data_IF_932196660785
#
_entry.id   IF_932196660785
#
_cell.length_a   1.000
_cell.length_b   1.000
_cell.length_c   1.000
_cell.angle_alpha   90.00
_cell.angle_beta   90.00
_cell.angle_gamma   90.00
#
_symmetry.space_group_name_H-M   'P 1'
#
loop_
_entity.id
_entity.type
_entity.pdbx_description
1 polymer ?
#
# COMPACT_ATOMS: atom_id res chain seq x y z
N UNK A 1 5.34 -16.02 5.24
CA UNK A 1 5.01 -14.76 5.82
C UNK A 1 4.99 -15.72 7.18
N UNK A 2 5.86 -14.84 8.51
CA UNK A 2 4.68 -15.09 9.96
C UNK A 2 3.88 -13.04 9.90
N UNK A 3 2.68 -13.48 10.68
CA UNK A 3 2.16 -12.20 10.99
C UNK A 3 3.16 -11.13 12.02
N UNK A 4 3.99 -11.23 12.29
CA UNK A 4 4.80 -10.08 12.82
C UNK A 4 5.45 -9.51 11.62
N UNK A 5 6.45 -10.16 10.62
CA UNK A 5 7.68 -9.68 9.40
C UNK A 5 6.00 -8.94 8.68
N UNK A 6 4.78 -8.93 8.53
CA UNK A 6 3.54 -8.39 7.95
C UNK A 6 3.48 -6.79 8.54
N UNK A 7 3.68 -7.38 9.45
CA UNK A 7 3.09 -5.67 10.83
C UNK A 7 4.54 -5.13 10.73
N UNK A 8 5.66 -5.61 11.05
CA UNK A 8 6.75 -5.03 11.30
C UNK A 8 7.82 -4.92 10.03
N UNK A 9 7.68 -5.90 9.09
CA UNK A 9 8.86 -5.91 8.04
C UNK A 9 9.80 -6.47 8.27
N UNK A 10 9.96 -7.15 9.57
CA UNK A 10 11.55 -8.31 9.68
C UNK A 10 11.05 -9.27 10.75
N UNK A 11 11.53 -10.60 10.68
CA UNK A 11 11.08 -11.65 11.55
C UNK A 11 11.19 -11.23 13.23
N UNK A 12 10.60 -12.07 13.98
CA UNK A 12 10.48 -11.96 15.24
C UNK A 12 11.37 -11.93 15.82
N UNK A 13 12.25 -11.57 16.98
CA UNK A 13 13.76 -12.25 16.96
C UNK A 13 13.50 -12.17 18.82
N UNK A 14 13.58 -13.11 19.90
CA UNK A 14 13.81 -13.00 20.91
C UNK A 14 14.96 -13.05 21.63
N UNK A 15 15.01 -12.58 22.79
CA UNK A 15 16.14 -12.39 23.23
C UNK A 15 16.75 -13.22 23.95
N UNK A 16 18.39 -13.51 23.94
CA UNK A 16 18.58 -14.71 24.96
C UNK A 16 18.42 -14.87 26.65
N UNK A 17 18.22 -13.98 26.94
CA UNK A 17 17.90 -13.88 28.51
C UNK A 17 16.13 -14.02 28.51
N UNK A 18 15.43 -14.72 27.79
CA UNK A 18 14.04 -14.72 27.59
C UNK A 18 14.07 -16.14 26.49
N UNK A 19 14.74 -16.89 26.00
CA UNK A 19 14.55 -18.22 25.23
C UNK A 19 13.92 -19.25 26.46
N UNK A 20 14.94 -19.68 27.25
CA UNK A 20 14.28 -20.76 28.34
C UNK A 20 12.77 -20.45 29.06
N UNK A 21 12.55 -19.15 29.56
CA UNK A 21 11.16 -19.30 29.63
C UNK A 21 9.96 -19.03 28.57
N UNK A 22 10.29 -18.39 27.52
CA UNK A 22 9.51 -18.72 26.42
C UNK A 22 9.31 -19.89 26.00
N UNK A 23 10.47 -20.89 26.01
CA UNK A 23 10.55 -22.47 25.54
C UNK A 23 9.43 -23.35 26.47
N UNK A 24 9.67 -22.71 28.07
CA UNK A 24 8.52 -23.39 28.92
C UNK A 24 6.98 -22.93 28.77
N UNK A 25 6.99 -21.74 28.71
CA UNK A 25 5.42 -21.53 28.23
C UNK A 25 4.78 -21.88 27.44
N UNK A 26 5.61 -21.86 25.87
CA UNK A 26 5.29 -22.64 24.70
C UNK A 26 4.69 -23.76 24.73
N UNK A 27 5.72 -24.71 26.20
CA UNK A 27 5.53 -26.03 26.13
C UNK A 27 4.51 -26.08 26.77
N UNK A 28 3.74 -25.37 27.88
CA UNK A 28 2.99 -25.38 28.85
C UNK A 28 1.51 -24.64 28.10
N UNK A 29 1.67 -24.01 27.34
CA UNK A 29 0.55 -23.23 26.56
C UNK A 29 -0.01 -25.12 25.44
N UNK A 30 -1.54 -25.60 26.13
CA UNK A 30 -2.36 -25.88 24.63
C UNK A 30 -2.38 -25.53 23.58
N UNK A 31 -1.35 -26.63 22.57
CA UNK A 31 -1.77 -26.67 21.18
C UNK A 31 -3.16 -26.02 20.49
N UNK A 32 -4.04 -26.76 21.21
CA UNK A 32 -5.41 -26.82 19.99
C UNK A 32 -5.80 -24.85 20.94
N UNK A 33 -5.91 -24.48 22.07
CA UNK A 33 -6.49 -23.65 22.01
C UNK A 33 -5.38 -22.25 21.20
N UNK A 34 -4.11 -22.43 21.11
CA UNK A 34 -2.93 -21.53 20.61
C UNK A 34 -3.39 -22.14 19.31
N UNK A 35 -3.46 -22.93 18.58
CA UNK A 35 -3.92 -23.00 16.63
C UNK A 35 -5.05 -22.67 16.50
N UNK A 36 -6.02 -22.99 17.56
CA UNK A 36 -7.71 -21.46 17.44
C UNK A 36 -7.62 -20.49 17.08
N UNK A 37 -6.55 -19.48 17.60
CA UNK A 37 -6.47 -18.10 18.20
C UNK A 37 -5.77 -17.69 16.89
N UNK A 38 -4.48 -18.93 16.64
CA UNK A 38 -3.84 -18.68 15.29
C UNK A 38 -4.73 -18.38 13.71
N UNK A 39 -5.38 -19.12 13.75
CA UNK A 39 -6.21 -19.68 12.55
C UNK A 39 -7.19 -18.44 12.31
N UNK A 40 -7.49 -17.71 13.47
CA UNK A 40 -8.38 -16.49 13.53
C UNK A 40 -8.10 -15.39 12.90
N UNK A 41 -6.63 -15.64 13.57
CA UNK A 41 -5.52 -14.30 13.99
C UNK A 41 -5.04 -14.17 12.04
N UNK A 42 -4.93 -15.30 11.66
CA UNK A 42 -4.52 -15.81 10.05
C UNK A 42 -5.91 -15.70 8.87
N UNK A 43 -7.34 -15.80 9.30
CA UNK A 43 -8.29 -15.35 8.54
C UNK A 43 -8.53 -13.95 8.67
N UNK A 44 -8.21 -13.27 9.42
CA UNK A 44 -8.38 -11.88 9.91
C UNK A 44 -7.90 -11.25 8.86
N UNK A 45 -6.34 -11.57 8.87
CA UNK A 45 -5.27 -10.76 7.90
C UNK A 45 -5.58 -11.27 6.47
N UNK A 46 -6.04 -12.08 6.22
CA UNK A 46 -6.76 -12.87 4.58
C UNK A 46 -7.42 -11.28 4.25
N UNK A 47 -8.47 -11.38 5.65
CA UNK A 47 -10.03 -10.52 4.82
C UNK A 47 -9.55 -9.02 4.77
N UNK A 48 -8.65 -8.44 5.72
CA UNK A 48 -7.73 -7.49 5.99
C UNK A 48 -7.13 -7.27 4.44
N UNK A 49 -6.09 -8.05 4.14
CA UNK A 49 -5.43 -8.23 2.49
C UNK A 49 -6.21 -8.15 1.58
N UNK A 50 -7.21 -8.63 1.36
CA UNK A 50 -8.43 -8.73 0.80
C UNK A 50 -8.87 -7.16 0.27
N UNK A 51 -9.03 -6.39 1.24
CA UNK A 51 -9.52 -5.07 1.52
C UNK A 51 -8.63 -4.47 0.95
N UNK A 52 -7.84 -4.23 0.74
CA UNK A 52 -6.71 -3.39 0.61
C UNK A 52 -6.60 -3.95 -0.95
N UNK A 53 -6.30 -4.85 -1.52
CA UNK A 53 -6.13 -5.36 -2.97
C UNK A 53 -7.83 -4.97 -3.57
N UNK A 54 -8.50 -4.77 -3.23
CA UNK A 54 -9.97 -4.37 -3.65
C UNK A 54 -9.95 -2.86 -3.67
N UNK A 55 -9.21 -2.41 -2.81
CA UNK A 55 -8.80 -0.52 -3.07
C UNK A 55 -7.83 -0.61 -3.77
N UNK A 56 -6.74 -1.10 -3.91
CA UNK A 56 -5.51 -0.88 -4.93
C UNK A 56 -6.34 -0.90 -6.44
N UNK A 57 -7.09 -2.26 -6.70
CA UNK A 57 -7.69 -2.24 -8.03
C UNK A 57 -8.46 -1.13 -8.33
N UNK A 58 -9.77 -0.67 -7.41
CA UNK A 58 -10.44 0.39 -7.30
C UNK A 58 -9.78 1.48 -7.93
N UNK A 59 -8.37 2.40 -7.49
CA UNK A 59 -7.61 3.20 -7.13
C UNK A 59 -6.97 3.10 -8.66
N UNK A 60 -6.32 2.20 -9.36
CA UNK A 60 -5.62 1.45 -10.43
C UNK A 60 -7.28 1.57 -11.64
N UNK A 61 -8.08 1.13 -11.40
CA UNK A 61 -8.82 1.94 -13.02
C UNK A 61 -9.27 2.79 -12.72
N UNK A 62 -9.50 3.36 -11.61
CA UNK A 62 -9.84 4.68 -12.27
C UNK A 62 -8.54 6.22 -12.55
N UNK A 63 -7.50 5.43 -12.17
CA UNK A 63 -6.51 6.44 -12.48
C UNK A 63 -5.99 6.31 -13.71
N UNK A 64 -6.84 4.81 -14.74
CA UNK A 64 -6.52 4.25 -16.05
C UNK A 64 -7.71 4.93 -15.89
N UNK A 65 -8.67 5.00 -16.05
CA UNK A 65 -9.82 5.99 -16.90
C UNK A 65 -9.71 7.35 -16.79
N UNK A 66 -9.25 8.33 -16.07
CA UNK A 66 -8.32 9.78 -16.01
C UNK A 66 -7.58 9.71 -17.11
N UNK A 67 -6.22 8.90 -16.61
CA UNK A 67 -5.74 8.90 -17.95
C UNK A 67 -5.67 8.60 -19.57
N UNK A 68 -7.00 7.61 -19.56
CA UNK A 68 -7.49 7.35 -21.00
C UNK A 68 -8.31 8.95 -21.78
N UNK A 69 -8.88 9.99 -20.77
CA UNK A 69 -10.08 10.41 -20.53
C UNK A 69 -8.77 12.02 -21.06
N UNK A 70 -7.52 11.86 -20.27
CA UNK A 70 -6.39 13.24 -20.54
C UNK A 70 -6.02 12.76 -21.97
N UNK A 71 -5.57 11.68 -22.36
CA UNK A 71 -4.96 10.80 -23.38
C UNK A 71 -5.80 11.81 -24.46
N UNK A 72 -6.91 10.81 -24.65
CA UNK A 72 -7.88 11.02 -25.39
C UNK A 72 -8.27 13.24 -25.77
N UNK A 73 -8.24 13.96 -24.87
CA UNK A 73 -8.40 14.91 -24.88
C UNK A 73 -7.43 15.91 -25.87
N UNK A 74 -5.95 15.10 -25.73
CA UNK A 74 -4.48 15.95 -25.73
C UNK A 74 -4.23 15.67 -27.32
N UNK A 75 -4.31 16.54 -27.79
CA UNK A 75 -4.03 16.69 -29.21
C UNK A 75 -2.41 16.95 -29.42
N UNK A 76 -1.79 15.78 -29.86
CA UNK A 76 -0.37 16.03 -30.13
C UNK A 76 -0.53 17.28 -30.84
N UNK A 77 0.02 18.40 -29.96
CA UNK A 77 0.97 19.59 -30.20
C UNK A 77 2.19 19.30 -31.19
N UNK A 78 2.51 19.23 -32.68
CA UNK A 78 3.65 19.47 -33.51
C UNK A 78 3.76 20.56 -33.30
N UNK A 79 5.08 21.42 -32.44
CA UNK A 79 5.61 22.83 -32.73
C UNK A 79 7.07 22.80 -33.98
N UNK A 80 7.16 23.80 -34.34
CA UNK A 80 7.85 23.88 -35.38
C UNK A 80 9.21 25.08 -35.00
N UNK A 81 10.18 24.74 -35.46
CA UNK A 81 11.67 25.78 -35.14
C UNK A 81 10.97 27.40 -35.32
N UNK A 82 11.15 28.07 -33.94
CA UNK A 82 10.25 29.35 -33.92
C UNK A 82 9.28 29.67 -33.59
N UNK A 83 8.46 28.35 -32.89
CA UNK A 83 7.08 28.82 -32.52
C UNK A 83 7.67 28.64 -30.74
N UNK A 84 7.11 29.90 -30.13
CA UNK A 84 6.88 30.75 -28.66
C UNK A 84 5.87 29.64 -27.93
N UNK A 85 6.37 28.60 -27.23
CA UNK A 85 5.39 28.12 -26.40
C UNK A 85 5.93 28.03 -24.52
N UNK A 86 4.55 28.14 -23.93
CA UNK A 86 4.28 28.50 -22.84
C UNK A 86 5.50 26.69 -22.05
N UNK A 87 6.49 27.35 -21.02
CA UNK A 87 7.02 26.70 -20.03
C UNK A 87 6.09 26.97 -18.68
N UNK A 88 5.31 25.75 -18.89
CA UNK A 88 4.13 25.85 -17.65
C UNK A 88 4.96 24.67 -16.42
N UNK A 89 5.49 25.60 -15.53
CA UNK A 89 5.99 25.16 -14.22
C UNK A 89 4.90 25.72 -13.29
N UNK A 90 4.70 24.36 -12.45
CA UNK A 90 3.23 23.77 -11.59
C UNK A 90 3.88 23.75 -10.12
N UNK A 91 5.27 24.18 -10.36
CA UNK A 91 5.98 24.08 -8.70
C UNK A 91 5.99 25.43 -8.44
N UNK A 92 6.00 26.71 -9.78
CA UNK A 92 5.75 27.97 -9.04
C UNK A 92 4.10 29.00 -9.81
N UNK A 93 3.39 27.88 -9.78
CA UNK A 93 2.30 28.05 -9.67
C UNK A 93 1.80 29.35 -8.77
N UNK A 94 1.49 30.53 -8.82
CA UNK A 94 0.53 31.27 -7.76
C UNK A 94 -0.60 30.42 -7.07
N UNK A 95 -0.75 29.85 -6.14
CA UNK A 95 -2.04 29.34 -5.24
C UNK A 95 -3.12 30.36 -5.62
N UNK A 96 -4.10 30.44 -6.25
CA UNK A 96 -5.45 31.12 -6.03
C UNK A 96 -6.00 31.48 -7.49
N UNK A 97 -5.25 31.82 -8.19
CA UNK A 97 -6.11 32.50 -9.71
C UNK A 97 -6.79 31.74 -10.28
N UNK A 98 -7.63 30.95 -10.13
CA UNK A 98 -8.38 29.94 -11.15
C UNK A 98 -9.91 29.74 -10.31
N UNK A 99 -10.61 31.10 -10.18
CA UNK A 99 -11.72 31.11 -9.45
C UNK A 99 -12.60 31.87 -10.50
N UNK A 100 -13.42 31.42 -11.91
CA UNK A 100 -14.09 31.95 -12.63
C UNK A 100 -14.15 31.06 -14.01
#
# INVERSE_FOLDING_TARGET
MSPFQLLYGTDAQIPITLELPTLRLAQAVDDECFTNALDKRIMFLSKLEEQISQVENRIEEHQSKVKRLFDRKTKERQFQINDLVLLWDKRHEPKGKHMG
#
